data_IF_862403744554
#
_entry.id   IF_862403744554
#
_cell.length_a   1.000
_cell.length_b   1.000
_cell.length_c   1.000
_cell.angle_alpha   90.00
_cell.angle_beta   90.00
_cell.angle_gamma   90.00
#
_symmetry.space_group_name_H-M   'P 1'
#
loop_
_entity.id
_entity.type
_entity.pdbx_description
1 polymer ?
#
# COMPACT_ATOMS: atom_id res chain seq x y z
N UNK A 1 -4.62 -19.80 15.88
CA UNK A 1 -5.18 -20.11 14.64
C UNK A 1 -4.79 -19.98 12.88
N UNK A 2 -3.99 -20.88 12.33
CA UNK A 2 -3.08 -20.93 11.01
C UNK A 2 -3.89 -19.83 10.14
N UNK A 3 -3.70 -19.25 9.40
CA UNK A 3 -4.62 -18.74 8.88
C UNK A 3 -3.72 -19.82 7.17
N UNK A 4 -4.39 -19.51 6.12
CA UNK A 4 -4.29 -20.55 5.51
C UNK A 4 -3.88 -19.50 4.15
N UNK A 5 -2.88 -19.90 3.99
CA UNK A 5 -2.20 -18.82 2.59
C UNK A 5 -2.83 -18.70 1.12
N UNK A 6 -3.27 -17.88 0.48
CA UNK A 6 -4.08 -17.82 -0.65
C UNK A 6 -3.73 -17.81 -1.41
N UNK A 7 -2.40 -18.22 -2.22
CA UNK A 7 -1.33 -18.80 -2.43
C UNK A 7 0.61 -18.31 -1.91
N UNK A 8 1.61 -19.75 -2.81
CA UNK A 8 2.60 -19.57 -2.56
C UNK A 8 3.66 -19.40 -3.61
N UNK A 9 4.21 -18.59 -3.03
CA UNK A 9 5.43 -18.24 -4.40
C UNK A 9 6.62 -19.06 -3.47
N UNK A 10 7.82 -19.10 -4.50
CA UNK A 10 9.23 -19.78 -4.30
C UNK A 10 9.91 -18.77 -4.66
N UNK A 11 10.83 -18.43 -3.94
CA UNK A 11 11.99 -17.52 -4.58
C UNK A 11 13.23 -17.73 -4.28
N UNK A 12 14.30 -18.38 -5.47
CA UNK A 12 15.39 -18.81 -4.94
C UNK A 12 16.36 -17.95 -4.62
N UNK A 13 17.30 -17.85 -3.48
CA UNK A 13 17.96 -16.93 -3.34
C UNK A 13 19.83 -17.24 -4.15
N UNK A 14 20.22 -16.00 -4.72
CA UNK A 14 21.94 -16.90 -5.55
C UNK A 14 22.36 -15.55 -4.97
N UNK A 15 23.83 -16.02 -5.13
CA UNK A 15 25.13 -15.16 -4.93
C UNK A 15 25.40 -13.94 -5.88
N UNK A 16 25.91 -12.70 -5.48
CA UNK A 16 25.78 -11.61 -6.46
C UNK A 16 24.52 -10.94 -7.01
N UNK A 17 23.21 -11.67 -6.28
CA UNK A 17 21.70 -10.97 -6.38
C UNK A 17 21.26 -9.98 -5.74
N UNK A 18 21.81 -8.56 -6.55
CA UNK A 18 21.27 -7.17 -6.02
C UNK A 18 19.75 -7.29 -7.21
N UNK A 19 18.88 -7.10 -6.65
CA UNK A 19 17.69 -6.97 -7.44
C UNK A 19 16.20 -5.95 -6.91
N UNK A 20 17.11 -4.78 -6.60
CA UNK A 20 16.45 -3.78 -6.19
C UNK A 20 15.77 -2.70 -6.79
N UNK A 21 16.03 -3.22 -8.49
CA UNK A 21 15.24 -3.00 -9.74
C UNK A 21 14.43 -3.62 -9.93
N UNK A 22 14.11 -4.97 -9.75
CA UNK A 22 13.40 -5.58 -9.94
C UNK A 22 12.17 -5.40 -9.13
N UNK A 23 10.77 -5.64 -9.85
CA UNK A 23 9.76 -5.30 -8.73
C UNK A 23 9.00 -7.10 -8.77
N UNK A 24 9.68 -7.49 -7.50
CA UNK A 24 8.71 -8.58 -7.12
C UNK A 24 7.27 -7.77 -6.14
N UNK A 25 6.20 -8.79 -6.88
CA UNK A 25 4.76 -8.10 -6.13
C UNK A 25 4.04 -9.47 -5.53
N UNK A 26 3.32 -9.57 -4.39
CA UNK A 26 2.63 -10.47 -4.06
C UNK A 26 1.17 -9.78 -3.31
N UNK A 27 0.25 -10.38 -2.76
CA UNK A 27 -0.85 -9.70 -2.55
C UNK A 27 -0.83 -10.14 -0.96
N UNK A 28 -1.83 -9.50 -0.29
CA UNK A 28 -1.54 -9.45 1.36
C UNK A 28 -2.41 -10.94 1.59
N UNK A 29 -1.83 -11.66 2.36
CA UNK A 29 -2.00 -12.95 2.52
C UNK A 29 -1.23 -13.90 1.90
N UNK A 30 -0.90 -13.65 0.91
CA UNK A 30 0.02 -14.66 0.12
C UNK A 30 1.61 -15.01 1.19
N UNK A 31 1.89 -16.07 0.72
CA UNK A 31 3.38 -16.57 1.34
C UNK A 31 3.88 -16.81 0.62
N UNK A 32 5.63 -16.30 0.84
CA UNK A 32 6.76 -16.81 -0.09
C UNK A 32 7.45 -17.41 1.02
N UNK A 33 8.23 -18.49 0.01
CA UNK A 33 9.37 -19.61 0.62
C UNK A 33 10.54 -18.90 -0.01
N UNK A 34 11.36 -18.83 0.96
CA UNK A 34 12.76 -18.44 0.07
C UNK A 34 13.99 -19.83 0.43
N UNK A 35 13.94 -20.19 -0.62
CA UNK A 35 15.21 -21.06 -0.38
C UNK A 35 16.62 -20.70 -1.13
N UNK A 36 17.70 -21.43 -0.25
CA UNK A 36 18.98 -21.33 -1.13
C UNK A 36 18.86 -21.84 -2.13
N UNK A 37 19.25 -20.96 -3.47
CA UNK A 37 20.31 -21.43 -4.65
C UNK A 37 21.45 -22.16 -4.47
N UNK A 38 22.22 -22.84 -5.80
CA UNK A 38 22.73 -23.74 -5.96
C UNK A 38 24.27 -22.95 -5.44
N UNK A 39 24.03 -21.96 -6.09
CA UNK A 39 25.50 -20.91 -5.81
C UNK A 39 25.92 -20.33 -4.34
N UNK A 40 24.58 -20.84 -3.54
CA UNK A 40 24.83 -20.56 -1.74
C UNK A 40 25.10 -21.60 -1.07
N UNK A 41 25.38 -22.95 -2.05
CA UNK A 41 25.56 -24.08 -1.51
C UNK A 41 27.03 -24.12 -0.58
N UNK A 42 26.82 -24.63 0.50
CA UNK A 42 27.49 -25.03 1.93
C UNK A 42 28.61 -23.46 2.32
N UNK A 43 27.78 -22.32 2.06
CA UNK A 43 27.95 -21.19 2.59
C UNK A 43 26.98 -20.95 3.73
N UNK A 44 27.36 -20.36 4.81
CA UNK A 44 26.44 -19.41 5.97
C UNK A 44 25.95 -18.28 5.63
N UNK A 45 25.09 -18.48 5.25
CA UNK A 45 24.05 -17.29 4.96
C UNK A 45 22.88 -16.94 5.48
N UNK A 46 22.50 -15.27 6.42
CA UNK A 46 21.73 -15.18 6.81
C UNK A 46 21.11 -14.31 6.26
N UNK A 47 19.51 -14.46 6.49
CA UNK A 47 18.59 -13.62 5.41
C UNK A 47 17.97 -12.37 6.70
N UNK A 48 17.86 -11.31 6.18
CA UNK A 48 17.14 -10.14 6.88
C UNK A 48 15.88 -9.41 6.06
N UNK A 49 15.14 -9.28 6.60
CA UNK A 49 14.01 -8.69 6.54
C UNK A 49 13.63 -7.12 7.33
N UNK A 50 12.91 -6.16 7.18
CA UNK A 50 12.05 -4.98 7.69
C UNK A 50 11.14 -5.68 7.77
N UNK A 51 10.86 -6.95 7.17
CA UNK A 51 9.27 -6.90 7.56
C UNK A 51 9.29 -7.78 9.06
N UNK A 52 7.95 -7.53 9.55
CA UNK A 52 7.66 -8.53 11.30
C UNK A 52 6.25 -8.90 10.82
N UNK A 53 6.08 -10.07 11.58
CA UNK A 53 4.88 -10.30 11.88
C UNK A 53 4.34 -10.01 13.09
N UNK A 54 5.31 -9.61 14.34
CA UNK A 54 4.76 -9.41 15.41
C UNK A 54 4.87 -7.94 15.69
N UNK A 55 4.81 -7.18 14.37
CA UNK A 55 5.53 -5.39 15.14
C UNK A 55 3.86 -5.20 14.42
N UNK A 56 3.39 -4.07 15.48
CA UNK A 56 2.51 -3.20 15.77
C UNK A 56 2.58 -2.24 15.12
N UNK A 57 3.91 -1.68 14.64
CA UNK A 57 4.44 -0.76 13.83
C UNK A 57 5.61 -0.86 12.64
N UNK A 58 5.40 -0.86 11.62
CA UNK A 58 6.40 -1.38 10.79
C UNK A 58 7.80 -0.04 10.98
N UNK A 59 8.78 -0.34 11.20
CA UNK A 59 10.16 0.50 11.28
C UNK A 59 10.92 0.24 9.60
N UNK A 60 11.41 1.28 8.50
CA UNK A 60 11.79 0.71 7.70
C UNK A 60 13.06 0.47 7.88
N UNK A 61 13.93 1.10 9.32
CA UNK A 61 15.13 0.28 9.08
C UNK A 61 15.79 -0.03 10.08
N UNK A 62 14.42 -0.83 10.53
CA UNK A 62 14.81 -1.91 11.85
C UNK A 62 14.54 -3.41 10.75
N UNK A 63 15.68 -4.24 11.36
CA UNK A 63 15.76 -5.70 10.68
C UNK A 63 15.51 -6.67 11.47
N UNK A 64 15.28 -7.85 11.29
CA UNK A 64 14.93 -9.06 11.74
C UNK A 64 15.43 -10.32 10.92
N UNK A 65 16.10 -11.24 11.03
CA UNK A 65 16.99 -12.62 10.92
C UNK A 65 15.95 -13.36 10.42
N UNK A 66 15.56 -13.78 9.37
CA UNK A 66 14.67 -15.18 9.38
C UNK A 66 15.22 -15.74 9.41
N UNK A 67 14.55 -17.17 10.26
CA UNK A 67 15.03 -18.43 10.65
C UNK A 67 15.31 -19.69 9.49
N UNK A 68 15.71 -20.08 9.04
CA UNK A 68 15.82 -20.93 8.35
C UNK A 68 15.35 -22.67 8.70
N UNK A 69 14.07 -23.35 8.79
CA UNK A 69 13.83 -24.65 8.78
C UNK A 69 13.77 -25.22 7.65
N UNK A 70 14.70 -26.82 7.66
CA UNK A 70 14.93 -27.86 6.70
C UNK A 70 15.38 -27.08 5.58
N UNK A 71 16.29 -26.28 5.23
CA UNK A 71 16.96 -25.17 4.36
C UNK A 71 15.42 -24.30 3.88
N UNK A 72 14.45 -24.41 3.84
CA UNK A 72 13.61 -23.01 3.54
C UNK A 72 12.79 -22.04 4.75
N UNK A 73 12.52 -20.77 4.56
CA UNK A 73 12.15 -20.18 5.57
C UNK A 73 10.91 -19.66 4.67
N UNK A 74 9.25 -19.35 5.47
CA UNK A 74 8.17 -19.29 4.74
C UNK A 74 7.77 -18.31 5.28
N UNK A 75 7.81 -16.70 4.72
CA UNK A 75 6.84 -15.61 5.48
C UNK A 75 5.53 -15.77 4.88
N UNK A 76 4.25 -15.29 5.48
CA UNK A 76 3.12 -14.68 5.04
C UNK A 76 2.64 -13.47 5.64
N UNK A 77 3.03 -12.79 4.38
CA UNK A 77 2.38 -11.41 4.63
C UNK A 77 1.01 -10.81 4.77
N UNK A 78 0.74 -10.19 6.08
CA UNK A 78 -0.70 -9.78 6.87
C UNK A 78 -0.65 -8.51 6.87
N UNK A 79 0.33 -7.47 6.52
CA UNK A 79 0.33 -6.01 6.26
C UNK A 79 0.76 -5.83 4.63
N UNK A 80 0.33 -4.70 3.72
CA UNK A 80 0.49 -4.49 2.58
C UNK A 80 1.59 -2.96 2.86
N UNK A 81 2.43 -3.26 1.87
CA UNK A 81 3.56 -2.76 1.99
C UNK A 81 5.21 -2.82 1.31
N UNK A 82 5.60 -1.85 1.09
CA UNK A 82 6.90 -2.38 0.77
C UNK A 82 8.63 -2.70 1.55
N UNK A 83 8.48 -3.87 1.28
CA UNK A 83 9.59 -4.85 2.71
C UNK A 83 11.05 -4.81 1.90
N UNK A 84 11.79 -5.01 2.35
CA UNK A 84 12.98 -5.04 1.93
C UNK A 84 13.79 -5.98 2.57
N UNK A 85 14.19 -7.05 1.47
CA UNK A 85 15.32 -8.53 2.11
C UNK A 85 16.55 -8.31 1.62
N UNK A 86 17.71 -8.20 2.64
CA UNK A 86 18.88 -8.47 2.01
C UNK A 86 19.64 -10.11 2.48
N UNK A 87 20.36 -10.35 1.92
CA UNK A 87 21.18 -11.86 3.09
C UNK A 87 22.79 -11.37 2.71
N UNK A 88 23.38 -11.84 3.70
CA UNK A 88 24.91 -11.84 3.35
C UNK A 88 25.34 -13.39 4.42
N UNK A 89 26.76 -13.43 3.91
CA UNK A 89 27.53 -14.30 4.22
C UNK A 89 28.02 -14.00 5.80
N UNK A 90 27.64 -15.20 6.61
CA UNK A 90 27.58 -15.34 8.51
C UNK A 90 29.34 -14.50 8.99
N UNK A 91 30.15 -15.29 7.84
CA UNK A 91 31.79 -14.89 8.27
C UNK A 91 32.18 -13.38 7.74
N UNK A 92 31.54 -12.92 7.14
CA UNK A 92 31.92 -11.33 6.43
C UNK A 92 31.01 -10.38 6.40
N UNK A 93 30.99 -9.21 6.60
CA UNK A 93 29.79 -8.26 6.24
C UNK A 93 29.21 -7.86 4.80
N UNK A 94 29.99 -8.89 3.90
CA UNK A 94 29.89 -8.44 2.65
C UNK A 94 28.06 -9.62 1.98
N UNK A 95 27.22 -8.25 1.45
CA UNK A 95 25.96 -8.56 1.12
C UNK A 95 25.84 -9.31 -0.14
N UNK A 96 25.50 -10.60 0.21
CA UNK A 96 25.51 -11.53 -1.13
C UNK A 96 24.21 -11.54 -2.28
N UNK A 97 23.36 -10.72 -1.79
CA UNK A 97 21.80 -10.00 -2.40
C UNK A 97 21.10 -9.17 -1.86
N UNK A 98 19.93 -8.62 -2.51
CA UNK A 98 19.09 -7.70 -1.96
C UNK A 98 17.92 -7.29 -2.77
N UNK A 99 16.65 -7.12 -2.22
CA UNK A 99 15.27 -7.19 -3.18
C UNK A 99 14.44 -6.54 -2.41
N UNK A 100 13.70 -6.37 -3.00
CA UNK A 100 12.04 -5.51 -2.50
C UNK A 100 11.02 -6.71 -3.00
N UNK A 101 10.22 -6.86 -2.02
CA UNK A 101 8.76 -7.36 -2.03
C UNK A 101 7.76 -6.52 -1.96
N UNK A 102 6.87 -5.65 -2.84
CA UNK A 102 5.48 -5.27 -3.20
C UNK A 102 4.86 -5.87 -2.73
N UNK A 103 3.88 -5.57 -1.21
CA UNK A 103 3.06 -6.68 -1.06
C UNK A 103 1.30 -5.17 -1.15
N UNK A 104 0.90 -6.07 -2.55
CA UNK A 104 -0.95 -5.34 -2.50
C UNK A 104 -1.64 -5.28 -1.72
N UNK A 105 -2.29 -4.44 -1.44
CA UNK A 105 -3.52 -3.76 -0.54
C UNK A 105 -4.72 -4.84 -1.24
N UNK A 106 -5.15 -5.06 0.09
CA UNK A 106 -6.78 -5.76 -0.69
C UNK A 106 -8.32 -4.57 -0.36
N UNK A 107 -8.49 -3.90 -1.55
CA UNK A 107 -9.74 -3.20 -1.35
C UNK A 107 -10.99 -3.56 -1.28
N UNK A 108 -11.73 -2.67 -0.47
CA UNK A 108 -13.42 -3.27 -0.71
C UNK A 108 -13.99 -2.48 -0.80
N UNK A 109 -15.24 -2.43 -1.34
CA UNK A 109 -16.09 -1.59 -2.13
C UNK A 109 -17.60 -2.53 -1.34
N UNK A 110 -18.32 -1.08 -1.10
CA UNK A 110 -19.79 -1.69 -0.09
C UNK A 110 -19.21 -1.90 1.16
N UNK A 111 -20.59 -1.56 1.58
CA UNK A 111 -20.98 -1.59 3.42
C UNK A 111 -21.40 -3.11 3.66
N UNK A 112 -20.78 -3.15 4.80
CA UNK A 112 -21.20 -4.63 5.82
C UNK A 112 -21.36 -6.37 4.69
N UNK A 113 -22.60 -6.17 4.74
CA UNK A 113 -23.15 -7.72 4.14
C UNK A 113 -23.23 -7.88 2.73
N UNK A 114 -22.70 -6.33 2.20
CA UNK A 114 -22.27 -6.09 0.23
C UNK A 114 -20.97 -5.83 0.02
N UNK A 115 -20.23 -6.07 1.21
CA UNK A 115 -18.85 -5.41 0.86
C UNK A 115 -18.11 -7.17 0.17
N UNK A 116 -17.69 -6.41 -1.26
CA UNK A 116 -17.11 -7.43 -1.93
C UNK A 116 -15.10 -6.77 -1.95
N UNK A 117 -14.60 -7.70 -2.14
CA UNK A 117 -13.24 -7.96 -2.78
C UNK A 117 -12.96 -7.01 -4.22
N UNK A 118 -12.44 -6.01 -4.23
CA UNK A 118 -11.86 -5.20 -5.93
C UNK A 118 -10.65 -5.37 -6.49
N UNK A 119 -10.86 -5.95 -7.07
CA UNK A 119 -9.29 -6.77 -7.71
C UNK A 119 -8.75 -5.48 -7.90
N UNK A 120 -7.14 -4.88 -8.01
CA UNK A 120 -7.04 -4.14 -8.28
C UNK A 120 -7.31 -3.92 -9.82
N UNK A 121 -6.87 -4.75 -10.60
CA UNK A 121 -6.94 -4.86 -12.36
C UNK A 121 -8.53 -4.14 -12.74
N UNK A 122 -9.21 -4.29 -11.71
CA UNK A 122 -10.59 -4.19 -11.59
C UNK A 122 -11.06 -2.61 -11.58
N UNK A 123 -9.87 -1.81 -11.20
CA UNK A 123 -10.62 -0.23 -10.69
C UNK A 123 -10.79 0.50 -11.85
N UNK A 124 -11.75 1.31 -11.68
CA UNK A 124 -12.01 2.16 -12.37
C UNK A 124 -12.04 3.39 -12.20
N UNK A 125 -11.20 4.13 -12.48
CA UNK A 125 -11.07 5.66 -11.52
C UNK A 125 -11.45 6.85 -12.37
N UNK A 126 -12.14 7.63 -11.34
CA UNK A 126 -12.66 9.25 -12.38
C UNK A 126 -11.64 9.89 -11.44
N UNK A 127 -10.77 10.76 -12.15
CA UNK A 127 -10.35 12.09 -11.59
C UNK A 127 -11.09 13.41 -11.45
N UNK A 128 -11.30 13.60 -10.70
CA UNK A 128 -11.75 15.58 -10.33
C UNK A 128 -11.46 16.03 -9.88
N UNK A 129 -11.46 17.52 -10.88
CA UNK A 129 -10.85 18.11 -9.80
C UNK A 129 -11.69 19.08 -8.56
N UNK A 130 -11.22 18.89 -7.88
CA UNK A 130 -12.02 19.36 -6.37
C UNK A 130 -12.45 21.01 -6.31
N UNK A 131 -11.36 22.01 -6.59
CA UNK A 131 -11.75 23.12 -6.88
C UNK A 131 -12.70 23.28 -7.99
N UNK A 132 -13.27 22.26 -8.61
CA UNK A 132 -14.71 22.65 -9.74
C UNK A 132 -15.78 22.07 -8.92
N UNK A 133 -15.67 21.67 -7.95
CA UNK A 133 -16.80 20.93 -7.22
C UNK A 133 -17.33 22.21 -6.67
N UNK A 134 -16.85 23.71 -6.47
CA UNK A 134 -17.64 24.58 -5.79
C UNK A 134 -18.32 24.09 -3.75
N UNK A 135 -19.08 24.46 -3.32
CA UNK A 135 -19.83 24.36 -2.50
C UNK A 135 -19.88 22.97 -1.82
N UNK A 136 -19.21 22.58 -1.09
CA UNK A 136 -19.19 20.74 -0.38
C UNK A 136 -20.96 19.96 -0.52
N UNK A 137 -22.19 20.76 0.05
CA UNK A 137 -23.15 20.47 -0.33
C UNK A 137 -23.59 20.01 -1.47
N UNK A 138 -22.88 20.38 -2.58
CA UNK A 138 -23.14 20.14 -4.41
C UNK A 138 -22.45 18.70 -4.02
N UNK A 139 -21.38 18.04 -3.82
CA UNK A 139 -20.41 17.15 -3.95
C UNK A 139 -21.11 15.91 -4.09
N UNK A 140 -22.31 15.70 -3.60
CA UNK A 140 -23.13 14.63 -3.41
C UNK A 140 -23.84 14.30 -5.09
N UNK A 141 -24.36 15.26 -5.67
CA UNK A 141 -25.23 15.01 -6.58
C UNK A 141 -24.60 15.00 -7.98
N UNK A 142 -22.79 16.16 -7.79
CA UNK A 142 -22.03 16.30 -8.84
C UNK A 142 -20.84 14.26 -9.32
N UNK A 143 -20.75 13.53 -8.03
CA UNK A 143 -20.59 13.06 -7.99
C UNK A 143 -21.33 11.61 -8.29
N UNK A 144 -22.76 11.55 -8.34
CA UNK A 144 -23.97 10.51 -8.62
C UNK A 144 -23.35 10.23 -10.38
N UNK A 145 -22.67 11.25 -11.02
CA UNK A 145 -22.94 10.61 -12.48
C UNK A 145 -21.42 9.75 -12.11
N UNK A 146 -20.56 9.35 -11.81
CA UNK A 146 -19.42 8.54 -11.28
C UNK A 146 -19.79 7.43 -11.16
N UNK A 147 -20.40 7.61 -9.81
CA UNK A 147 -21.43 5.84 -9.83
C UNK A 147 -22.29 5.66 -10.74
N UNK A 148 -23.49 6.17 -11.21
CA UNK A 148 -24.55 6.05 -12.48
C UNK A 148 -23.21 5.26 -13.81
N UNK A 149 -22.58 6.05 -13.83
CA UNK A 149 -21.63 5.36 -15.27
C UNK A 149 -20.35 4.46 -14.70
N UNK A 150 -20.55 3.73 -13.42
CA UNK A 150 -19.59 2.66 -12.97
C UNK A 150 -18.62 2.73 -12.12
N UNK A 151 -18.24 3.92 -12.38
CA UNK A 151 -16.40 4.28 -11.88
C UNK A 151 -16.88 3.49 -10.33
N UNK A 152 -15.57 3.00 -9.69
CA UNK A 152 -15.77 2.11 -8.89
C UNK A 152 -14.67 3.14 -7.68
N UNK A 153 -13.68 3.83 -8.04
CA UNK A 153 -12.97 5.08 -7.12
C UNK A 153 -13.21 6.01 -7.94
N UNK A 154 -12.91 7.24 -6.59
CA UNK A 154 -13.10 8.74 -7.38
C UNK A 154 -12.04 8.97 -6.57
N UNK A 155 -10.34 9.46 -7.33
CA UNK A 155 -9.44 10.51 -7.14
C UNK A 155 -9.87 11.77 -7.43
N UNK A 156 -9.94 12.71 -5.79
CA UNK A 156 -10.32 13.61 -5.96
C UNK A 156 -8.39 14.26 -6.18
N UNK A 157 -8.25 15.02 -6.66
CA UNK A 157 -7.48 16.67 -6.71
C UNK A 157 -6.76 17.29 -4.85
N UNK A 158 -6.03 17.28 -4.41
CA UNK A 158 -6.34 18.23 -3.48
C UNK A 158 -6.83 18.91 -2.66
N UNK A 159 -7.77 18.84 -1.42
CA UNK A 159 -9.24 19.32 -1.10
C UNK A 159 -8.48 20.09 -0.13
N UNK A 160 -7.27 20.75 0.22
CA UNK A 160 -6.17 21.52 1.16
C UNK A 160 -6.16 22.78 0.48
N UNK A 161 -6.47 24.24 1.23
CA UNK A 161 -6.54 25.41 0.63
C UNK A 161 -4.96 25.64 0.12
N UNK A 162 -5.56 26.26 -1.21
CA UNK A 162 -5.06 26.46 -2.24
C UNK A 162 -3.79 27.92 -2.09
N UNK A 163 -2.83 28.03 -2.90
CA UNK A 163 -2.20 29.04 -2.87
C UNK A 163 -2.46 29.98 -4.03
N UNK A 164 -1.39 30.93 -4.10
CA UNK A 164 -1.68 32.34 -4.86
C UNK A 164 -2.24 31.88 -6.63
N UNK A 165 -1.23 30.84 -7.04
CA UNK A 165 -1.24 30.34 -8.70
C UNK A 165 -2.94 30.06 -8.81
N UNK A 166 -3.34 29.47 -7.49
CA UNK A 166 -4.59 28.77 -7.02
C UNK A 166 -4.43 27.06 -8.16
N UNK A 167 -3.69 27.04 -8.83
CA UNK A 167 -3.32 25.55 -9.14
C UNK A 167 -3.32 24.75 -8.20
N UNK A 168 -4.34 23.61 -8.39
CA UNK A 168 -4.57 22.36 -7.34
C UNK A 168 -3.42 21.99 -6.49
N UNK A 169 -2.42 21.76 -6.85
CA UNK A 169 -1.00 21.16 -6.21
C UNK A 169 -0.19 22.69 -5.87
N UNK A 170 -0.50 23.70 -5.90
CA UNK A 170 -0.13 24.59 -5.32
C UNK A 170 -0.87 25.05 -3.88
N UNK A 171 -0.74 24.36 -2.67
CA UNK A 171 -0.71 24.30 -1.30
C UNK A 171 -0.14 25.37 -0.72
N UNK A 172 -1.31 26.07 0.28
CA UNK A 172 -1.19 27.31 0.76
C UNK A 172 -0.62 26.94 2.40
N UNK A 173 -1.90 25.78 3.15
CA UNK A 173 -2.00 25.65 4.31
C UNK A 173 -2.58 23.88 4.28
N UNK A 174 -1.71 22.74 4.33
CA UNK A 174 -2.02 21.30 4.10
C UNK A 174 -3.14 20.68 5.31
N UNK A 175 -3.03 21.81 6.10
CA UNK A 175 -3.93 21.42 7.53
C UNK A 175 -5.49 22.00 7.16
N UNK A 176 -5.38 22.80 6.52
CA UNK A 176 -6.90 23.40 6.22
C UNK A 176 -7.46 23.18 4.84
N UNK A 177 -8.82 22.61 5.44
CA UNK A 177 -9.64 22.43 3.77
C UNK A 177 -9.72 24.09 2.95
N UNK A 178 -9.68 23.53 1.29
CA UNK A 178 -10.27 24.94 0.83
C UNK A 178 -11.05 25.75 1.22
N UNK A 179 -11.48 26.63 1.36
CA UNK A 179 -12.12 27.78 2.00
C UNK A 179 -13.43 27.51 1.07
N UNK A 180 -13.71 27.41 -0.60
CA UNK A 180 -14.15 27.41 -1.11
C UNK A 180 -15.48 26.42 -1.41
N UNK A 181 -14.86 25.55 -0.27
CA UNK A 181 -15.70 24.39 -0.41
C UNK A 181 -17.13 24.59 1.05
N UNK A 182 -16.49 25.75 1.83
CA UNK A 182 -17.35 26.73 3.14
C UNK A 182 -18.51 27.33 1.88
N UNK A 183 -19.32 27.62 3.01
CA UNK A 183 -20.54 28.92 2.52
C UNK A 183 -20.64 29.53 3.46
N UNK A 184 -21.65 30.93 3.55
CA UNK A 184 -21.31 31.87 4.47
C UNK A 184 -21.87 31.22 6.04
N UNK A 185 -22.68 30.42 5.86
CA UNK A 185 -23.44 29.99 6.57
C UNK A 185 -23.34 28.61 7.28
N UNK A 186 -22.15 28.18 6.42
CA UNK A 186 -21.62 26.55 6.63
C UNK A 186 -20.01 26.34 6.64
N UNK A 187 -19.07 26.10 7.85
CA UNK A 187 -17.55 25.87 7.56
C UNK A 187 -17.70 24.09 7.10
N UNK A 188 -16.99 23.56 6.39
CA UNK A 188 -16.54 22.20 5.98
C UNK A 188 -15.50 21.99 7.04
N UNK A 189 -15.06 21.01 7.49
CA UNK A 189 -14.01 20.25 8.23
C UNK A 189 -13.58 18.67 7.39
N UNK A 190 -12.09 18.26 7.92
CA UNK A 190 -12.13 17.08 7.64
C UNK A 190 -12.61 15.50 7.75
N UNK A 191 -13.49 16.10 9.25
CA UNK A 191 -14.54 15.13 9.97
C UNK A 191 -15.99 15.16 8.65
N UNK A 192 -16.08 16.25 8.31
CA UNK A 192 -17.06 16.16 7.21
C UNK A 192 -16.66 15.46 5.97
N UNK A 193 -15.47 15.90 5.65
CA UNK A 193 -15.05 15.42 4.36
C UNK A 193 -14.97 13.98 4.63
N UNK A 194 -14.53 12.93 6.28
CA UNK A 194 -14.67 11.50 6.31
C UNK A 194 -15.95 11.15 6.65
N UNK A 195 -16.94 11.79 6.90
CA UNK A 195 -18.22 11.21 6.18
C UNK A 195 -18.78 10.77 5.28
N UNK A 196 -18.35 11.94 4.23
CA UNK A 196 -19.00 12.04 3.01
C UNK A 196 -17.83 10.78 2.13
N UNK A 197 -17.04 10.53 2.61
CA UNK A 197 -16.16 9.76 2.13
C UNK A 197 -16.38 7.83 2.41
N UNK A 198 -16.87 7.63 3.98
CA UNK A 198 -17.79 6.48 4.21
C UNK A 198 -19.42 6.43 3.78
N UNK A 199 -20.05 7.66 3.01
CA UNK A 199 -20.91 7.81 2.60
C UNK A 199 -20.31 7.04 1.07
N UNK A 200 -19.50 7.55 0.87
CA UNK A 200 -19.00 6.74 -0.82
C UNK A 200 -18.58 5.35 -0.68
N UNK A 201 -18.49 4.71 0.20
CA UNK A 201 -18.06 3.32 0.52
C UNK A 201 -19.13 2.35 -0.02
#
# INVERSE_FOLDING_TARGET
MAINPKSVYVLNLELDCDKQSVLYRCNNRDSIQFIYGSTLLGRHISLFSNYSQESVHFDRNKYHELVFRDEVTTITFETSGSFHFYYKESAGDVICGQFYIVVSPQLKVGSDASARLLDLNAIQCQTVLTKSLGQFETWKSKLEVAYKTGYNMVHLTPIQELGGSNSSYCLSDQLKLNPIFSSKDKEYTFDDISEFTEWMR
#
